data_IF_865117660823
#
_entry.id   IF_865117660823
#
_cell.length_a   1.000
_cell.length_b   1.000
_cell.length_c   1.000
_cell.angle_alpha   90.00
_cell.angle_beta   90.00
_cell.angle_gamma   90.00
#
_symmetry.space_group_name_H-M   'P 1'
#
loop_
_entity.id
_entity.type
_entity.pdbx_description
1 polymer ?
#
# COMPACT_ATOMS: atom_id res chain seq x y z
N UNK A 1 -24.94 -30.34 -6.41
CA UNK A 1 -25.08 -28.74 -6.50
C UNK A 1 -24.54 -28.36 -8.32
N UNK A 2 -25.40 -27.50 -8.88
CA UNK A 2 -25.34 -27.28 -10.08
C UNK A 2 -24.26 -26.35 -10.61
N UNK A 3 -23.66 -26.53 -11.18
CA UNK A 3 -22.00 -25.47 -11.83
C UNK A 3 -22.05 -24.43 -11.54
N UNK A 4 -23.31 -23.79 -11.98
CA UNK A 4 -23.55 -22.35 -11.70
C UNK A 4 -23.77 -21.90 -10.20
N UNK A 5 -23.90 -22.74 -9.08
CA UNK A 5 -24.04 -22.53 -7.64
C UNK A 5 -22.47 -22.61 -7.03
N UNK A 6 -22.09 -23.60 -7.90
CA UNK A 6 -20.62 -24.09 -7.35
C UNK A 6 -19.52 -22.88 -7.98
N UNK A 7 -19.86 -22.14 -8.91
CA UNK A 7 -19.11 -20.97 -9.49
C UNK A 7 -19.82 -19.49 -8.50
N UNK A 8 -20.96 -19.53 -8.42
CA UNK A 8 -21.31 -18.40 -7.00
C UNK A 8 -20.73 -18.28 -5.88
N UNK A 9 -20.87 -19.65 -5.44
CA UNK A 9 -20.33 -19.79 -4.40
C UNK A 9 -18.50 -19.36 -3.77
N UNK A 10 -17.73 -20.18 -4.93
CA UNK A 10 -16.49 -19.55 -5.40
C UNK A 10 -16.15 -18.15 -5.02
N UNK A 11 -17.19 -17.41 -6.32
CA UNK A 11 -16.90 -16.11 -6.16
C UNK A 11 -17.11 -15.68 -4.94
N UNK A 12 -18.12 -16.02 -4.12
CA UNK A 12 -18.22 -15.20 -3.15
C UNK A 12 -16.84 -15.96 -1.60
N UNK A 13 -16.51 -16.67 -1.86
CA UNK A 13 -15.39 -17.22 -1.26
C UNK A 13 -13.77 -16.13 -1.40
N UNK A 14 -13.75 -16.36 -2.93
CA UNK A 14 -12.56 -15.16 -3.16
C UNK A 14 -12.93 -13.89 -3.05
N UNK A 15 -14.13 -13.10 -2.89
CA UNK A 15 -14.34 -11.62 -2.34
C UNK A 15 -14.37 -11.75 -0.94
N UNK A 16 -14.60 -13.00 -0.48
CA UNK A 16 -14.75 -12.77 1.25
C UNK A 16 -13.07 -13.37 1.94
N UNK A 17 -12.15 -13.41 0.84
CA UNK A 17 -10.62 -13.36 0.96
C UNK A 17 -10.34 -14.67 1.30
N UNK A 18 -11.22 -15.58 1.44
CA UNK A 18 -10.90 -17.28 1.55
C UNK A 18 -10.53 -18.28 0.26
N UNK A 19 -9.37 -17.91 -0.28
CA UNK A 19 -8.65 -18.24 -1.06
C UNK A 19 -8.74 -19.71 -1.28
N UNK A 20 -8.46 -20.11 -0.01
CA UNK A 20 -8.05 -22.05 -0.27
C UNK A 20 -9.78 -22.26 -0.77
N UNK A 21 -10.74 -22.05 0.20
CA UNK A 21 -12.43 -22.61 -0.27
C UNK A 21 -12.54 -22.53 -2.05
N UNK A 22 -12.22 -20.77 -1.89
CA UNK A 22 -12.35 -20.88 -3.72
C UNK A 22 -11.96 -21.62 -4.43
N UNK A 23 -10.81 -22.19 -4.22
CA UNK A 23 -9.67 -22.87 -5.48
C UNK A 23 -10.33 -24.28 -5.23
N UNK A 24 -10.53 -24.46 -4.30
CA UNK A 24 -11.23 -25.66 -3.72
C UNK A 24 -12.29 -26.40 -4.61
N UNK A 25 -13.33 -25.06 -4.33
CA UNK A 25 -14.32 -25.15 -5.48
C UNK A 25 -14.02 -25.47 -6.88
N UNK A 26 -13.07 -24.50 -7.32
CA UNK A 26 -13.14 -24.48 -8.52
C UNK A 26 -11.94 -25.63 -8.96
N UNK A 27 -11.46 -26.30 -8.52
CA UNK A 27 -11.19 -27.65 -8.37
C UNK A 27 -11.88 -28.48 -8.85
N UNK A 28 -12.79 -28.89 -7.99
CA UNK A 28 -14.13 -29.80 -7.97
C UNK A 28 -15.03 -29.32 -9.47
N UNK A 29 -14.74 -27.99 -9.62
CA UNK A 29 -15.71 -28.31 -11.20
C UNK A 29 -14.55 -28.32 -12.44
N UNK A 30 -13.42 -28.23 -12.21
CA UNK A 30 -12.42 -29.00 -12.95
C UNK A 30 -12.33 -30.43 -13.22
N UNK A 31 -12.39 -31.17 -11.69
CA UNK A 31 -12.20 -32.51 -12.24
C UNK A 31 -13.83 -33.17 -12.91
N UNK A 32 -14.89 -31.63 -13.25
CA UNK A 32 -16.29 -32.53 -13.94
C UNK A 32 -16.17 -31.98 -15.11
N UNK A 33 -15.63 -30.75 -15.25
CA UNK A 33 -15.40 -29.80 -16.86
C UNK A 33 -14.20 -29.50 -16.54
N UNK A 34 -13.31 -30.11 -17.26
CA UNK A 34 -11.43 -29.91 -17.17
C UNK A 34 -11.36 -28.13 -17.74
N UNK A 35 -12.48 -27.91 -18.69
CA UNK A 35 -11.85 -26.36 -19.63
C UNK A 35 -13.13 -25.68 -19.52
N UNK A 36 -13.79 -25.60 -17.98
CA UNK A 36 -14.86 -24.52 -17.71
C UNK A 36 -14.10 -23.47 -17.71
N UNK A 37 -14.71 -22.38 -18.65
CA UNK A 37 -14.10 -20.98 -18.91
C UNK A 37 -13.93 -20.43 -18.02
N UNK A 38 -14.99 -20.20 -16.50
CA UNK A 38 -15.40 -19.61 -15.43
C UNK A 38 -14.22 -19.98 -14.27
N UNK A 39 -14.57 -21.45 -14.15
CA UNK A 39 -13.49 -21.94 -13.24
C UNK A 39 -11.98 -21.26 -12.80
N UNK A 40 -11.38 -21.61 -14.61
CA UNK A 40 -10.36 -21.85 -14.91
C UNK A 40 -9.53 -20.10 -14.87
N UNK A 41 -10.66 -19.11 -15.09
CA UNK A 41 -10.36 -17.55 -15.13
C UNK A 41 -10.28 -17.41 -13.94
N UNK A 42 -11.10 -18.37 -12.67
CA UNK A 42 -11.08 -17.73 -11.27
C UNK A 42 -9.67 -18.23 -10.85
N UNK A 43 -9.30 -19.39 -11.14
CA UNK A 43 -8.13 -20.11 -10.56
C UNK A 43 -6.81 -19.10 -11.70
N UNK A 44 -6.80 -18.76 -12.62
CA UNK A 44 -5.99 -18.05 -13.46
C UNK A 44 -5.92 -16.42 -12.25
N UNK A 45 -6.91 -15.87 -12.20
CA UNK A 45 -6.59 -14.56 -10.98
C UNK A 45 -6.17 -14.59 -9.77
N UNK A 46 -6.39 -16.33 -9.06
CA UNK A 46 -5.83 -16.50 -7.42
C UNK A 46 -4.63 -16.50 -8.29
N UNK A 47 -4.42 -17.38 -8.99
CA UNK A 47 -2.28 -18.01 -9.33
C UNK A 47 -1.93 -16.53 -9.89
N UNK A 48 -2.60 -15.42 -10.50
CA UNK A 48 -1.83 -13.84 -10.72
C UNK A 48 -1.25 -13.23 -9.04
N UNK A 49 -2.48 -13.48 -8.13
CA UNK A 49 -2.30 -12.58 -6.59
C UNK A 49 -1.23 -13.69 -6.01
N UNK A 50 -0.94 -15.48 -6.09
CA UNK A 50 0.17 -15.79 -5.55
C UNK A 50 1.29 -15.75 -5.93
N UNK A 51 1.40 -14.69 -7.19
CA UNK A 51 2.75 -14.40 -8.59
C UNK A 51 3.07 -15.53 -9.31
N UNK A 52 2.15 -16.66 -9.09
CA UNK A 52 2.42 -17.98 -10.24
C UNK A 52 2.02 -17.77 -11.84
N UNK A 53 2.44 -17.01 -12.28
CA UNK A 53 2.50 -16.71 -13.56
C UNK A 53 1.81 -17.57 -14.81
N UNK A 54 2.95 -18.37 -14.57
CA UNK A 54 3.18 -19.86 -15.56
C UNK A 54 1.54 -20.78 -15.21
N UNK A 55 1.13 -20.76 -14.03
CA UNK A 55 -0.30 -21.64 -13.85
C UNK A 55 -1.10 -20.44 -13.96
N UNK A 56 -1.17 -19.13 -14.03
CA UNK A 56 -2.30 -18.37 -14.74
C UNK A 56 -2.47 -18.63 -16.09
N UNK A 57 -0.96 -18.19 -16.56
CA UNK A 57 -1.16 -18.55 -18.10
C UNK A 57 -1.55 -19.71 -18.88
N UNK A 58 -1.67 -20.91 -18.15
CA UNK A 58 -1.92 -22.34 -19.00
C UNK A 58 -3.65 -22.34 -18.22
N UNK A 59 -4.14 -21.54 -17.44
CA UNK A 59 -5.35 -21.52 -16.87
C UNK A 59 -6.40 -20.63 -18.16
N UNK A 60 -5.39 -19.68 -18.38
CA UNK A 60 -5.82 -18.39 -18.93
C UNK A 60 -5.86 -19.30 -20.69
N UNK A 61 -5.34 -20.24 -21.20
CA UNK A 61 -5.06 -20.34 -22.78
C UNK A 61 -6.19 -21.56 -22.91
N UNK A 62 -6.54 -22.59 -21.70
CA UNK A 62 -7.55 -23.40 -20.95
C UNK A 62 -9.07 -22.57 -21.50
N UNK A 63 -9.11 -21.48 -20.59
CA UNK A 63 -10.54 -20.85 -21.27
C UNK A 63 -10.57 -20.15 -22.66
N UNK A 64 -9.62 -19.87 -23.20
CA UNK A 64 -9.51 -19.52 -24.48
C UNK A 64 -9.45 -20.24 -25.32
N UNK A 65 -9.19 -21.50 -25.34
CA UNK A 65 -9.27 -22.90 -25.99
C UNK A 65 -10.83 -23.39 -26.07
N UNK A 66 -11.25 -23.21 -25.27
CA UNK A 66 -13.09 -23.97 -24.77
C UNK A 66 -13.77 -22.64 -25.38
N UNK A 67 -13.60 -21.63 -24.97
CA UNK A 67 -14.34 -20.39 -25.09
C UNK A 67 -13.67 -19.11 -25.65
N UNK A 68 -13.33 -19.09 -26.85
CA UNK A 68 -12.22 -18.01 -27.82
C UNK A 68 -13.07 -16.54 -27.59
N UNK A 69 -13.57 -16.28 -27.26
CA UNK A 69 -14.72 -15.32 -27.00
C UNK A 69 -15.36 -14.99 -25.30
N UNK A 70 -14.24 -15.34 -24.73
CA UNK A 70 -14.73 -15.28 -23.06
C UNK A 70 -14.26 -14.17 -22.26
N UNK A 71 -14.41 -12.67 -22.16
CA UNK A 71 -14.47 -11.87 -21.78
C UNK A 71 -12.90 -11.52 -20.84
N UNK A 72 -13.24 -12.07 -19.61
CA UNK A 72 -12.65 -12.39 -18.72
C UNK A 72 -11.38 -13.21 -18.54
N UNK A 73 -11.42 -14.06 -19.60
CA UNK A 73 -9.67 -14.74 -19.92
C UNK A 73 -9.34 -13.83 -20.90
N UNK A 74 -9.48 -12.82 -21.71
CA UNK A 74 -9.04 -11.96 -22.38
C UNK A 74 -8.35 -10.42 -21.62
N UNK A 75 -9.24 -10.30 -20.56
CA UNK A 75 -8.67 -9.71 -19.50
C UNK A 75 -7.20 -10.31 -18.64
N UNK A 76 -7.31 -11.39 -18.25
CA UNK A 76 -6.28 -12.27 -17.85
C UNK A 76 -4.90 -12.12 -18.80
N UNK A 77 -5.59 -12.49 -19.92
CA UNK A 77 -4.37 -12.47 -21.36
C UNK A 77 -3.40 -11.28 -21.70
N UNK A 78 -4.52 -10.52 -21.86
CA UNK A 78 -3.95 -8.79 -21.72
C UNK A 78 -2.82 -8.55 -20.38
N UNK A 79 -3.34 -8.93 -19.29
CA UNK A 79 -2.68 -8.81 -18.11
C UNK A 79 -1.24 -9.33 -18.41
N UNK A 80 -0.94 -10.47 -18.74
CA UNK A 80 -0.18 -11.45 -18.97
C UNK A 80 0.77 -11.21 -19.45
N UNK A 81 0.67 -10.56 -21.15
CA UNK A 81 0.98 -10.00 -22.02
C UNK A 81 1.71 -8.56 -21.85
N UNK A 82 0.87 -7.75 -21.07
CA UNK A 82 0.98 -7.05 -20.08
C UNK A 82 2.20 -7.30 -18.92
N UNK A 83 2.66 -6.94 -18.00
CA UNK A 83 3.66 -7.75 -17.52
C UNK A 83 5.05 -8.03 -17.69
N UNK A 84 4.86 -9.13 -18.82
CA UNK A 84 5.91 -9.67 -19.32
C UNK A 84 6.82 -9.04 -20.18
N UNK A 85 7.82 -8.50 -20.17
CA UNK A 85 8.70 -7.40 -20.62
C UNK A 85 9.24 -7.87 -21.63
N UNK A 86 9.20 -9.29 -22.35
CA UNK A 86 9.65 -10.14 -23.69
C UNK A 86 8.21 -9.66 -24.66
N UNK A 87 7.18 -9.74 -24.02
CA UNK A 87 6.20 -9.84 -25.30
C UNK A 87 5.79 -8.36 -26.04
N UNK A 88 5.57 -9.25 -26.71
CA UNK A 88 5.40 -7.53 -27.73
C UNK A 88 4.02 -7.00 -27.12
N UNK A 89 4.11 -5.83 -27.23
CA UNK A 89 3.59 -4.76 -26.38
C UNK A 89 1.86 -4.46 -27.77
N UNK A 90 2.09 -4.90 -28.78
CA UNK A 90 1.23 -5.26 -29.59
C UNK A 90 -0.13 -6.27 -29.25
N UNK A 91 0.84 -7.18 -29.03
CA UNK A 91 0.00 -8.47 -28.52
C UNK A 91 -1.39 -8.21 -26.92
N UNK A 92 -0.38 -7.49 -26.38
CA UNK A 92 -1.18 -6.95 -24.86
C UNK A 92 -2.05 -6.07 -24.96
N UNK A 93 -2.32 -5.05 -26.15
CA UNK A 93 -2.79 -4.42 -26.69
C UNK A 93 -4.11 -4.82 -27.63
N UNK A 94 -4.14 -5.64 -28.73
CA UNK A 94 -5.11 -6.40 -29.05
C UNK A 94 -6.03 -7.46 -28.10
N UNK A 95 -5.39 -8.10 -27.03
CA UNK A 95 -6.14 -8.83 -26.07
C UNK A 95 -6.95 -7.80 -25.34
N UNK A 96 -6.54 -6.44 -24.98
CA UNK A 96 -7.02 -5.77 -24.05
C UNK A 96 -8.32 -5.46 -25.34
N UNK A 97 -8.14 -5.00 -26.38
CA UNK A 97 -9.10 -4.20 -27.71
C UNK A 97 -10.53 -5.31 -27.38
N UNK A 98 -10.29 -6.82 -27.43
CA UNK A 98 -10.88 -7.73 -28.08
C UNK A 98 -11.68 -7.88 -26.36
N UNK A 99 -11.66 -7.69 -25.36
CA UNK A 99 -11.88 -7.47 -23.91
C UNK A 99 -13.32 -6.25 -24.22
N UNK A 100 -12.53 -4.94 -24.68
CA UNK A 100 -13.41 -3.79 -24.47
C UNK A 100 -14.40 -4.41 -25.90
N UNK A 101 -14.06 -4.94 -26.71
CA UNK A 101 -15.26 -5.04 -27.65
C UNK A 101 -16.53 -6.09 -27.41
N UNK A 102 -16.09 -7.08 -26.41
CA UNK A 102 -16.67 -8.52 -25.79
C UNK A 102 -17.13 -7.77 -24.70
N UNK A 103 -16.82 -7.07 -24.15
CA UNK A 103 -17.79 -6.54 -23.14
C UNK A 103 -17.58 -5.18 -22.86
N UNK A 104 -18.19 -4.39 -23.77
CA UNK A 104 -18.35 -2.66 -23.95
C UNK A 104 -18.78 -2.37 -22.37
N UNK A 105 -19.47 -2.78 -22.11
CA UNK A 105 -20.67 -1.93 -20.90
C UNK A 105 -20.20 -2.11 -19.19
N UNK A 106 -18.93 -3.23 -19.44
CA UNK A 106 -18.20 -3.26 -18.27
C UNK A 106 -17.20 -2.56 -17.72
N UNK A 107 -17.22 -1.87 -16.33
CA UNK A 107 -16.30 -0.56 -16.13
C UNK A 107 -14.43 -1.57 -16.06
N UNK A 108 -14.53 -2.70 -15.40
CA UNK A 108 -13.05 -3.46 -15.08
C UNK A 108 -12.48 -3.53 -16.06
N UNK A 109 -12.69 -3.84 -17.45
CA UNK A 109 -11.85 -3.92 -18.39
C UNK A 109 -11.32 -2.29 -18.21
N UNK A 110 -11.90 -1.70 -18.66
CA UNK A 110 -11.42 0.11 -18.95
C UNK A 110 -10.60 0.55 -18.02
N UNK A 111 -10.99 -0.22 -16.26
CA UNK A 111 -9.96 0.23 -15.02
C UNK A 111 -8.50 -0.32 -15.79
N UNK A 112 -8.62 -2.04 -16.24
CA UNK A 112 -7.45 -2.13 -16.00
C UNK A 112 -6.19 -1.71 -17.69
N UNK A 113 -6.79 -1.31 -18.21
CA UNK A 113 -6.38 -0.56 -19.71
C UNK A 113 -5.69 0.89 -18.82
N UNK A 114 -6.42 1.23 -18.15
CA UNK A 114 -5.86 2.44 -17.75
C UNK A 114 -4.42 1.90 -16.72
N UNK A 115 -4.71 1.14 -16.05
CA UNK A 115 -3.38 0.66 -15.10
C UNK A 115 -2.24 -0.15 -16.24
N UNK A 116 -2.77 -0.56 -17.29
CA UNK A 116 -1.75 -0.71 -18.26
C UNK A 116 -0.96 0.08 -18.56
N UNK A 117 -1.80 1.22 -19.37
CA UNK A 117 -0.74 2.76 -19.69
C UNK A 117 0.35 3.41 -18.02
N UNK A 118 -0.51 3.24 -17.01
CA UNK A 118 0.74 3.43 -15.63
C UNK A 118 1.30 2.65 -15.92
N UNK A 119 1.54 1.14 -15.84
CA UNK A 119 2.24 0.40 -15.10
C UNK A 119 3.73 0.39 -16.37
N UNK A 120 3.23 0.10 -17.45
CA UNK A 120 3.98 0.13 -18.46
C UNK A 120 4.84 0.73 -19.62
N UNK A 121 4.16 1.99 -19.41
CA UNK A 121 4.74 3.17 -19.97
C UNK A 121 4.67 4.13 -18.97
N UNK A 122 4.07 4.60 -18.34
CA UNK A 122 4.15 5.74 -17.10
C UNK A 122 3.29 7.29 -17.58
N UNK A 123 2.44 6.14 -18.26
CA UNK A 123 1.70 7.11 -19.87
C UNK A 123 0.42 7.76 -19.01
N UNK A 124 0.80 8.37 -18.19
CA UNK A 124 -0.90 9.26 -17.07
C UNK A 124 -1.63 10.17 -18.27
N UNK A 125 -1.71 10.15 -19.52
CA UNK A 125 -2.69 10.82 -20.44
C UNK A 125 -2.98 9.97 -21.09
N UNK A 126 -2.67 8.81 -21.59
CA UNK A 126 -3.18 7.74 -22.21
C UNK A 126 -4.21 7.46 -20.75
N UNK A 127 -3.98 7.00 -20.25
CA UNK A 127 -4.21 6.40 -18.89
C UNK A 127 -5.95 7.21 -17.91
N UNK A 128 -5.46 8.35 -18.30
CA UNK A 128 -6.38 9.02 -17.66
C UNK A 128 -8.73 8.82 -18.98
N UNK A 129 -8.35 8.79 -19.97
CA UNK A 129 -9.92 7.90 -20.80
C UNK A 129 -10.11 6.53 -20.23
N UNK A 130 -8.88 5.69 -20.13
CA UNK A 130 -9.88 4.42 -19.69
C UNK A 130 -10.49 5.05 -18.20
N UNK A 131 -9.68 5.19 -17.09
CA UNK A 131 -10.54 5.56 -16.13
C UNK A 131 -11.51 6.10 -16.04
N UNK A 132 -12.10 7.81 -16.57
CA UNK A 132 -13.29 8.32 -17.01
C UNK A 132 -14.09 7.31 -18.29
N UNK A 133 -13.82 6.35 -18.67
CA UNK A 133 -14.45 5.75 -19.30
C UNK A 133 -15.24 4.43 -18.16
N UNK A 134 -14.35 4.45 -17.40
CA UNK A 134 -15.11 3.01 -16.13
C UNK A 134 -15.60 3.79 -15.33
N UNK A 135 -15.74 5.25 -15.22
CA UNK A 135 -16.57 5.80 -13.98
C UNK A 135 -17.17 6.20 -14.74
N UNK A 136 -17.75 6.33 -15.90
CA UNK A 136 -19.11 6.66 -16.59
C UNK A 136 -19.91 5.80 -16.70
N UNK A 137 -19.03 4.43 -16.47
CA UNK A 137 -20.09 3.20 -16.48
C UNK A 137 -20.50 2.30 -14.79
N UNK A 138 -19.23 3.03 -14.03
CA UNK A 138 -19.76 2.53 -12.65
C UNK A 138 -19.50 3.91 -12.00
N UNK A 139 -20.24 4.90 -11.96
CA UNK A 139 -20.34 6.21 -11.19
C UNK A 139 -19.88 6.37 -9.70
N UNK A 140 -19.62 5.33 -8.72
CA UNK A 140 -19.07 4.82 -7.75
C UNK A 140 -18.22 4.11 -7.00
N UNK A 141 -17.40 3.63 -8.32
CA UNK A 141 -16.25 2.34 -7.73
C UNK A 141 -14.78 3.64 -7.46
N UNK A 142 -14.78 3.31 -6.00
CA UNK A 142 -13.24 4.00 -5.95
C UNK A 142 -11.95 3.86 -6.52
N UNK A 143 -11.58 2.57 -6.90
CA UNK A 143 -10.37 2.04 -7.28
C UNK A 143 -9.83 3.00 -8.81
N UNK A 144 -11.07 3.26 -9.92
CA UNK A 144 -10.83 4.11 -11.10
C UNK A 144 -10.93 5.41 -10.69
N UNK A 145 -11.55 5.91 -9.63
CA UNK A 145 -11.25 7.41 -9.13
C UNK A 145 -10.25 7.58 -8.69
N UNK A 146 -9.84 7.12 -7.84
CA UNK A 146 -8.34 6.87 -6.73
C UNK A 146 -7.11 7.10 -8.26
N UNK A 147 -7.15 5.92 -9.24
CA UNK A 147 -6.10 5.90 -10.58
C UNK A 147 -6.62 7.02 -10.84
N UNK A 148 -7.38 8.07 -11.51
CA UNK A 148 -7.45 8.93 -12.27
C UNK A 148 -7.20 9.84 -11.75
N UNK A 149 -7.34 10.15 -10.09
CA UNK A 149 -6.67 11.36 -9.54
C UNK A 149 -4.98 11.01 -9.26
N UNK A 150 -4.93 9.93 -9.33
CA UNK A 150 -3.25 9.95 -9.40
C UNK A 150 -2.78 10.37 -10.83
N UNK A 151 -3.56 10.00 -11.54
CA UNK A 151 -2.98 9.91 -13.08
C UNK A 151 -2.77 11.64 -13.65
N UNK A 152 -4.23 12.51 -12.97
CA UNK A 152 -4.17 13.41 -12.72
C UNK A 152 -3.63 14.76 -12.56
N UNK A 153 -3.03 14.49 -11.28
CA UNK A 153 -1.67 14.65 -10.41
C UNK A 153 -0.54 14.57 -11.00
N UNK A 154 -0.12 13.43 -11.69
CA UNK A 154 1.22 13.41 -12.13
C UNK A 154 1.28 14.04 -13.53
N UNK A 155 0.27 14.69 -14.30
CA UNK A 155 -0.35 15.15 -15.17
C UNK A 155 -0.16 16.76 -14.91
N UNK A 156 -0.33 17.22 -13.61
CA UNK A 156 -0.62 18.64 -12.80
C UNK A 156 -1.97 19.57 -12.94
N UNK A 157 -2.92 18.14 -12.91
CA UNK A 157 -4.33 18.52 -12.83
C UNK A 157 -4.74 18.48 -11.60
N UNK A 158 -4.20 19.19 -10.88
CA UNK A 158 -4.59 19.31 -8.99
C UNK A 158 -6.12 19.43 -8.91
N UNK A 159 -7.02 20.13 -9.75
CA UNK A 159 -8.76 20.39 -9.30
C UNK A 159 -9.40 19.47 -9.62
N UNK A 160 -8.75 18.87 -11.06
CA UNK A 160 -9.59 17.38 -11.63
C UNK A 160 -9.46 16.58 -10.26
N UNK A 161 -7.94 16.34 -9.93
CA UNK A 161 -7.90 15.39 -8.76
C UNK A 161 -8.25 15.35 -7.59
N UNK A 162 -8.63 16.71 -7.05
CA UNK A 162 -9.29 17.12 -5.87
C UNK A 162 -10.54 16.66 -5.98
N UNK A 163 -11.37 17.05 -6.95
CA UNK A 163 -12.90 16.71 -7.71
C UNK A 163 -12.92 15.07 -7.16
N UNK A 164 -12.40 14.44 -7.70
CA UNK A 164 -12.34 12.66 -7.61
C UNK A 164 -11.91 12.55 -6.46
N UNK A 165 -11.52 12.83 -5.20
CA UNK A 165 -10.77 12.79 -3.98
C UNK A 165 -12.20 13.32 -3.18
N UNK A 166 -13.05 14.24 -3.51
CA UNK A 166 -14.15 14.68 -2.69
C UNK A 166 -15.37 13.62 -2.92
N UNK A 167 -15.52 13.40 -4.60
CA UNK A 167 -16.67 12.13 -4.25
C UNK A 167 -16.26 11.23 -3.93
N UNK A 168 -15.06 10.71 -3.45
CA UNK A 168 -14.61 9.24 -2.90
C UNK A 168 -15.11 9.93 -1.40
N UNK A 169 -15.35 10.76 -1.24
CA UNK A 169 -15.06 11.27 1.20
C UNK A 169 -16.41 11.57 0.91
N UNK A 170 -17.27 11.77 -0.25
CA UNK A 170 -18.78 11.98 0.33
C UNK A 170 -19.33 10.41 0.31
N UNK A 171 -18.54 9.66 0.65
CA UNK A 171 -18.79 8.27 0.64
C UNK A 171 -18.24 7.47 1.70
N UNK A 172 -16.80 7.56 1.72
CA UNK A 172 -15.95 7.52 2.96
C UNK A 172 -14.96 8.46 3.37
N UNK A 173 -15.72 9.50 4.38
CA UNK A 173 -14.85 10.60 4.18
C UNK A 173 -13.05 10.24 5.04
N UNK A 174 -12.97 8.96 5.31
CA UNK A 174 -11.66 8.72 6.09
C UNK A 174 -11.06 7.43 5.00
N UNK A 175 -11.32 7.55 3.76
CA UNK A 175 -10.65 6.80 2.76
C UNK A 175 -9.00 7.45 2.73
N UNK A 176 -8.21 6.20 3.02
CA UNK A 176 -6.41 7.04 3.30
C UNK A 176 -5.91 7.27 2.20
N UNK A 177 -6.52 6.52 1.03
CA UNK A 177 -5.58 6.75 -0.50
C UNK A 177 -6.36 8.02 -0.87
N UNK A 178 -7.64 8.66 -0.99
CA UNK A 178 -7.95 10.14 -1.14
C UNK A 178 -7.77 10.94 -0.16
N UNK A 179 -7.78 10.60 0.94
CA UNK A 179 -6.79 12.01 2.00
C UNK A 179 -5.62 12.33 1.06
N UNK A 180 -4.88 11.47 0.88
CA UNK A 180 -2.97 11.21 0.63
C UNK A 180 -3.52 11.73 -0.88
N UNK A 181 -3.87 12.17 -1.59
CA UNK A 181 -3.71 12.48 -2.87
C UNK A 181 -4.64 14.06 -3.02
N UNK A 182 -6.03 14.35 -2.02
CA UNK A 182 -6.15 15.48 -1.55
C UNK A 182 -5.07 16.26 -0.98
N UNK A 183 -4.22 15.76 0.13
CA UNK A 183 -3.06 16.96 0.33
C UNK A 183 -2.25 16.85 -0.72
N UNK A 184 -1.75 16.11 -1.32
CA UNK A 184 -0.59 16.80 -2.55
C UNK A 184 -1.42 17.68 -3.92
N UNK A 185 -2.54 17.45 -3.88
CA UNK A 185 -3.30 18.02 -4.82
C UNK A 185 -3.82 19.84 -4.39
N UNK A 186 -4.05 20.35 -3.12
CA UNK A 186 -4.24 21.13 -2.03
C UNK A 186 -3.18 21.99 -1.76
N UNK A 187 -1.74 20.95 -1.95
CA UNK A 187 -0.48 21.43 -2.11
C UNK A 187 -0.48 22.28 -3.62
N UNK A 188 -0.24 21.74 -4.72
CA UNK A 188 0.37 21.91 -6.00
C UNK A 188 -0.70 22.75 -6.24
N UNK A 189 -2.42 23.04 -5.69
CA UNK A 189 -3.08 24.45 -5.86
C UNK A 189 -2.97 25.79 -5.05
N UNK A 190 -1.68 25.69 -4.26
CA UNK A 190 -1.40 26.83 -3.10
C UNK A 190 -2.47 26.55 -1.84
N UNK A 191 -3.36 25.77 -1.86
CA UNK A 191 -4.00 25.72 -0.48
C UNK A 191 -3.61 24.88 0.33
N UNK A 192 -2.28 25.43 1.10
CA UNK A 192 -1.32 24.41 1.91
C UNK A 192 -1.84 24.50 3.78
N UNK A 193 -2.85 25.34 3.89
CA UNK A 193 -2.73 25.68 4.86
C UNK A 193 -4.27 24.79 5.48
N UNK A 194 -5.06 23.84 4.33
CA UNK A 194 -5.76 22.83 4.16
C UNK A 194 -5.28 22.11 4.43
N UNK A 195 -4.40 21.34 3.34
CA UNK A 195 -3.17 20.91 3.05
C UNK A 195 -2.83 20.05 4.71
N UNK A 196 -1.81 21.07 5.31
CA UNK A 196 -1.64 21.57 6.80
C UNK A 196 -2.50 20.67 7.68
N UNK A 197 -3.50 21.75 7.71
CA UNK A 197 -4.83 20.71 8.59
C UNK A 197 -5.03 19.24 8.92
N UNK A 198 -4.62 18.80 7.53
CA UNK A 198 -5.23 17.53 7.34
C UNK A 198 -4.12 16.77 7.58
N UNK A 199 -2.69 16.95 7.29
CA UNK A 199 -1.48 16.63 7.75
C UNK A 199 -1.33 16.64 9.75
N UNK A 200 -1.66 17.57 9.90
CA UNK A 200 -1.54 18.11 11.04
C UNK A 200 -0.26 18.10 11.96
N UNK A 201 0.64 19.00 11.47
CA UNK A 201 2.08 18.44 11.92
C UNK A 201 2.00 19.24 13.40
N UNK A 202 2.55 18.38 14.78
CA UNK A 202 2.71 19.16 16.02
C UNK A 202 1.43 18.38 16.17
N UNK A 203 0.46 18.05 16.26
CA UNK A 203 -0.65 17.58 16.66
C UNK A 203 -0.87 15.84 16.18
N UNK A 204 -1.64 15.73 15.20
CA UNK A 204 -1.39 14.70 14.67
C UNK A 204 -0.62 13.68 14.16
N UNK A 205 0.63 14.55 13.27
CA UNK A 205 1.90 14.01 12.98
C UNK A 205 2.74 14.71 13.38
N UNK A 206 3.49 13.40 14.82
CA UNK A 206 4.55 14.17 15.76
C UNK A 206 5.73 12.85 15.70
N UNK A 207 6.66 13.49 16.65
CA UNK A 207 7.65 12.66 17.39
C UNK A 207 6.99 12.29 18.75
N UNK A 208 7.09 10.93 19.23
CA UNK A 208 6.78 10.97 20.49
C UNK A 208 7.86 9.89 21.18
N UNK A 209 7.85 9.77 22.40
CA UNK A 209 8.95 9.07 22.91
C UNK A 209 8.26 7.70 23.64
N UNK A 210 8.73 6.45 23.73
CA UNK A 210 7.74 5.23 24.19
C UNK A 210 8.52 5.04 25.54
N UNK A 211 7.54 4.40 26.50
CA UNK A 211 7.71 4.37 27.61
C UNK A 211 8.87 3.65 27.81
N UNK A 212 9.92 3.28 28.62
CA UNK A 212 10.80 2.46 28.72
C UNK A 212 10.73 1.10 29.53
N UNK A 213 10.91 0.23 28.72
CA UNK A 213 9.99 -1.16 29.16
C UNK A 213 11.07 -1.52 30.45
N UNK A 214 10.34 -2.23 31.47
CA UNK A 214 10.69 -2.50 32.35
C UNK A 214 11.83 -3.60 32.54
N UNK A 215 12.46 -3.94 33.31
CA UNK A 215 13.74 -4.94 33.38
C UNK A 215 14.97 -4.01 32.59
N UNK A 216 15.16 -3.10 32.20
CA UNK A 216 16.45 -2.41 31.70
C UNK A 216 16.98 -1.24 32.38
N UNK A 217 18.23 -0.80 32.07
CA UNK A 217 18.20 0.31 33.12
C UNK A 217 17.96 1.91 32.53
N UNK A 218 18.09 1.65 31.13
CA UNK A 218 17.67 3.05 30.19
C UNK A 218 17.17 2.57 28.97
N UNK A 219 16.70 3.44 27.71
CA UNK A 219 16.32 3.35 26.75
C UNK A 219 17.13 2.83 25.95
N UNK A 220 18.51 2.31 25.90
CA UNK A 220 20.14 2.01 25.20
C UNK A 220 20.33 1.18 25.17
N UNK A 221 20.69 0.25 26.57
CA UNK A 221 20.23 -1.05 27.04
C UNK A 221 19.10 -1.73 26.16
N UNK A 222 18.07 -1.44 26.29
CA UNK A 222 16.47 -2.00 25.62
C UNK A 222 16.75 -1.99 24.23
N UNK A 223 17.23 -0.51 23.88
CA UNK A 223 17.33 -0.98 21.94
C UNK A 223 18.58 -2.11 21.98
N UNK A 224 19.56 -1.93 22.56
CA UNK A 224 20.85 -3.17 22.29
C UNK A 224 20.12 -4.85 22.41
N UNK A 225 19.37 -4.63 23.07
CA UNK A 225 18.49 -6.36 23.51
C UNK A 225 17.50 -6.54 22.40
N UNK A 226 16.74 -5.56 22.49
CA UNK A 226 15.52 -5.53 21.18
C UNK A 226 16.15 -5.82 19.65
N UNK A 227 17.37 -4.51 19.02
CA UNK A 227 17.95 -5.27 17.96
C UNK A 227 18.61 -6.40 18.17
N UNK A 228 19.21 -7.25 18.93
CA UNK A 228 19.35 -8.29 19.28
C UNK A 228 18.68 -9.64 18.96
N UNK A 229 17.24 -9.20 19.34
CA UNK A 229 16.52 -9.88 19.77
C UNK A 229 15.97 -10.00 18.17
N UNK A 230 15.55 -8.68 17.36
CA UNK A 230 15.33 -8.34 15.77
C UNK A 230 15.60 -9.08 14.66
N UNK A 231 16.99 -9.44 15.02
CA UNK A 231 18.00 -9.92 14.14
C UNK A 231 17.83 -11.98 14.04
N UNK A 232 17.88 -12.30 15.15
CA UNK A 232 17.21 -13.22 15.72
C UNK A 232 15.66 -14.17 15.88
N UNK A 233 15.15 -13.38 14.97
CA UNK A 233 13.66 -13.42 14.90
C UNK A 233 13.45 -14.77 13.99
N UNK A 234 12.76 -15.50 14.27
CA UNK A 234 12.33 -16.65 13.00
C UNK A 234 11.42 -16.33 11.82
N UNK A 235 10.90 -14.85 11.91
CA UNK A 235 10.30 -14.27 10.87
C UNK A 235 11.08 -13.37 10.05
N UNK A 236 12.30 -13.50 10.04
CA UNK A 236 13.33 -12.81 9.44
C UNK A 236 13.99 -13.11 8.24
N UNK A 237 13.59 -12.61 7.21
CA UNK A 237 13.57 -12.63 5.69
C UNK A 237 15.07 -11.64 5.14
N UNK A 238 15.66 -12.13 4.77
CA UNK A 238 16.72 -12.02 3.70
C UNK A 238 17.19 -11.63 2.10
N UNK A 239 16.36 -12.20 1.81
CA UNK A 239 15.74 -12.71 0.38
C UNK A 239 14.91 -11.57 -0.20
N UNK A 240 14.76 -10.19 0.17
CA UNK A 240 13.06 -10.04 0.13
C UNK A 240 13.34 -8.85 -1.47
N UNK A 241 12.62 -9.13 -2.29
CA UNK A 241 12.51 -8.51 -3.17
C UNK A 241 12.17 -7.10 -3.44
N UNK A 242 12.72 -6.15 -3.99
CA UNK A 242 12.57 -4.80 -3.76
C UNK A 242 11.14 -4.01 -5.07
N UNK A 243 10.80 -5.34 -6.05
CA UNK A 243 10.16 -4.99 -6.70
C UNK A 243 8.82 -4.80 -6.22
N UNK A 244 8.08 -5.09 -4.89
CA UNK A 244 6.92 -5.84 -4.34
C UNK A 244 6.46 -4.62 -2.95
N UNK A 245 7.45 -3.93 -2.81
CA UNK A 245 8.12 -2.98 -1.47
C UNK A 245 8.38 -1.66 -1.67
N UNK A 246 7.94 -0.67 -0.84
CA UNK A 246 8.84 0.87 -0.29
C UNK A 246 10.26 0.37 -0.47
N UNK A 247 10.43 -0.33 0.19
CA UNK A 247 11.74 -0.75 0.89
C UNK A 247 13.23 -1.10 -0.13
N UNK A 248 13.92 -0.72 -0.88
CA UNK A 248 15.02 -1.25 -1.78
C UNK A 248 15.81 -1.57 -0.73
N UNK A 249 16.39 -3.24 -0.50
CA UNK A 249 17.29 -3.66 0.21
C UNK A 249 16.97 -3.84 1.33
N UNK A 250 18.02 -4.85 1.99
CA UNK A 250 18.41 -5.65 3.46
C UNK A 250 17.30 -6.40 3.66
N UNK A 251 17.59 -7.04 5.14
CA UNK A 251 16.29 -7.44 5.41
C UNK A 251 14.97 -6.93 6.55
N UNK A 252 14.34 -7.59 6.41
CA UNK A 252 12.51 -7.79 6.93
C UNK A 252 12.51 -8.57 7.72
N UNK A 253 11.49 -8.36 9.46
CA UNK A 253 10.92 -9.30 10.13
C UNK A 253 9.18 -9.27 9.61
N UNK A 254 8.91 -10.35 9.38
CA UNK A 254 7.07 -9.80 9.42
C UNK A 254 6.77 -10.73 10.63
N UNK A 255 5.92 -9.90 11.14
CA UNK A 255 4.96 -10.48 12.43
C UNK A 255 5.60 -10.30 13.74
N UNK A 256 5.97 -9.03 14.03
CA UNK A 256 7.27 -8.88 15.08
C UNK A 256 7.08 -9.36 16.16
N UNK A 257 5.70 -9.21 17.26
CA UNK A 257 5.06 -9.51 17.85
C UNK A 257 4.95 -10.99 18.33
N UNK A 258 5.18 -11.62 17.48
CA UNK A 258 4.70 -12.91 17.65
C UNK A 258 5.96 -14.09 18.43
N UNK A 259 6.83 -13.56 18.59
CA UNK A 259 8.08 -13.87 19.25
C UNK A 259 7.86 -13.34 20.77
N UNK A 260 7.95 -15.07 21.46
CA UNK A 260 8.15 -14.76 22.56
C UNK A 260 9.30 -14.51 23.30
N UNK A 261 9.66 -13.17 23.35
CA UNK A 261 10.94 -12.49 23.90
C UNK A 261 10.61 -11.41 24.80
N UNK A 262 11.60 -11.65 26.20
CA UNK A 262 11.50 -10.13 26.98
C UNK A 262 10.95 -8.69 26.55
N UNK A 263 11.61 -8.51 25.28
CA UNK A 263 12.10 -7.29 24.79
C UNK A 263 11.26 -7.15 23.73
N UNK A 264 11.05 -7.64 23.04
CA UNK A 264 9.74 -7.99 21.87
C UNK A 264 8.33 -7.20 22.51
N UNK A 265 8.40 -8.28 23.72
CA UNK A 265 6.82 -8.22 24.84
C UNK A 265 6.96 -6.98 25.32
N UNK A 266 8.48 -6.43 25.89
CA UNK A 266 8.49 -5.09 26.27
C UNK A 266 8.27 -3.75 25.33
N UNK A 267 8.35 -3.92 23.80
CA UNK A 267 8.41 -2.93 23.17
C UNK A 267 6.87 -3.11 23.04
N UNK A 268 5.94 -4.22 22.59
CA UNK A 268 4.63 -4.22 22.52
C UNK A 268 3.36 -3.32 23.49
N UNK A 269 4.03 -3.36 24.61
CA UNK A 269 3.78 -2.98 26.18
C UNK A 269 3.57 -1.41 25.83
N UNK A 270 5.13 -1.02 25.38
CA UNK A 270 5.33 0.06 25.21
C UNK A 270 4.55 1.58 24.32
N UNK A 271 4.55 0.34 23.23
CA UNK A 271 4.40 0.74 21.60
C UNK A 271 2.67 1.20 22.47
N UNK A 272 1.88 0.16 22.79
CA UNK A 272 0.66 -0.13 22.93
C UNK A 272 -0.04 1.01 23.84
N UNK A 273 0.73 1.32 25.19
CA UNK A 273 0.56 2.42 26.02
C UNK A 273 0.69 4.45 25.56
N UNK A 274 1.85 4.04 24.54
CA UNK A 274 2.26 5.51 23.32
C UNK A 274 1.09 5.73 22.92
N UNK A 275 0.36 4.75 22.37
CA UNK A 275 -0.90 4.59 21.22
C UNK A 275 -2.11 4.94 21.77
N UNK A 276 -2.10 5.14 22.92
CA UNK A 276 -2.89 5.18 23.91
C UNK A 276 -3.10 6.58 24.65
N UNK A 277 -2.05 6.99 25.09
CA UNK A 277 -1.58 8.06 24.92
C UNK A 277 -2.07 9.19 24.00
N UNK A 278 -1.84 8.63 22.63
CA UNK A 278 -1.93 9.77 21.02
C UNK A 278 -3.03 9.70 21.08
N UNK A 279 -3.93 8.60 21.21
CA UNK A 279 -5.90 8.56 21.16
C UNK A 279 -5.89 9.69 22.18
N UNK A 280 -5.78 9.50 23.73
CA UNK A 280 -6.15 10.40 24.31
C UNK A 280 -6.12 12.24 24.26
N UNK A 281 -4.43 12.02 23.73
CA UNK A 281 -4.29 13.66 23.52
C UNK A 281 -4.73 14.40 22.03
N UNK A 282 -5.40 13.47 21.27
CA UNK A 282 -5.53 14.09 19.82
C UNK A 282 -6.79 15.29 20.23
N UNK A 283 -6.85 16.17 19.70
CA UNK A 283 -7.55 17.34 19.18
C UNK A 283 -9.09 17.11 19.72
N UNK A 284 -9.92 17.83 20.07
CA UNK A 284 -11.15 17.26 19.72
C UNK A 284 -12.30 18.47 18.17
N UNK A 285 -11.59 17.61 17.66
CA UNK A 285 -12.53 17.92 16.04
C UNK A 285 -12.99 17.40 15.27
N UNK A 286 -14.50 17.38 15.50
CA UNK A 286 -15.12 15.81 14.73
C UNK A 286 -15.51 16.42 13.36
N UNK A 287 -14.54 17.80 12.37
CA UNK A 287 -14.68 17.72 11.08
C UNK A 287 -13.51 17.36 10.56
N UNK A 288 -12.35 17.28 11.10
CA UNK A 288 -11.32 16.19 11.22
C UNK A 288 -11.21 14.38 10.58
N UNK A 289 -11.42 14.44 9.20
CA UNK A 289 -11.70 12.93 9.23
C UNK A 289 -10.92 11.99 10.13
N UNK A 290 -9.54 11.84 10.08
CA UNK A 290 -8.57 10.96 11.08
C UNK A 290 -9.35 11.24 12.72
N UNK A 291 -9.54 11.95 12.99
CA UNK A 291 -10.30 12.58 14.29
C UNK A 291 -11.76 11.89 14.44
N UNK A 292 -12.35 12.19 13.50
CA UNK A 292 -13.88 11.47 13.89
C UNK A 292 -13.62 10.44 13.47
N UNK A 293 -12.90 9.70 13.01
CA UNK A 293 -12.62 8.02 12.28
C UNK A 293 -11.70 7.29 13.84
N UNK A 294 -11.50 8.40 15.01
CA UNK A 294 -10.54 7.43 16.09
C UNK A 294 -11.30 6.33 16.36
N UNK A 295 -10.95 5.07 16.47
CA UNK A 295 -11.07 3.91 16.59
C UNK A 295 -11.09 3.40 18.24
N UNK A 296 -12.39 2.90 18.35
CA UNK A 296 -12.28 2.43 20.20
C UNK A 296 -11.29 1.30 20.41
N UNK A 297 -11.06 0.05 19.49
CA UNK A 297 -10.82 -0.74 19.31
C UNK A 297 -9.81 -0.90 18.69
N UNK A 298 -8.48 -1.70 18.56
CA UNK A 298 -7.39 -2.09 17.12
C UNK A 298 -6.42 -3.20 17.35
N UNK A 299 -6.17 -3.27 16.31
CA UNK A 299 -5.57 -4.63 15.91
C UNK A 299 -4.03 -3.56 15.47
N UNK A 300 -2.92 -4.08 15.71
CA UNK A 300 -1.40 -3.86 15.38
C UNK A 300 -0.83 -4.92 14.18
N UNK A 301 -0.32 -4.30 13.04
CA UNK A 301 0.36 -5.07 12.22
C UNK A 301 1.41 -4.57 12.44
N UNK A 302 2.54 -5.16 12.81
CA UNK A 302 3.89 -4.82 13.67
C UNK A 302 5.15 -5.26 12.76
N UNK A 303 6.04 -4.69 12.11
CA UNK A 303 7.60 -5.58 11.42
C UNK A 303 8.47 -4.12 11.86
N UNK A 304 9.40 -5.09 11.63
CA UNK A 304 10.99 -4.62 11.54
C UNK A 304 12.00 -4.62 10.41
N UNK A 305 12.61 -3.34 9.98
CA UNK A 305 13.44 -3.28 8.90
C UNK A 305 14.93 -3.30 9.44
N UNK A 306 15.68 -4.01 8.81
CA UNK A 306 16.96 -3.82 8.61
C UNK A 306 17.79 -3.43 7.43
N UNK A 307 18.42 -2.32 7.74
CA UNK A 307 18.81 -1.56 6.38
C UNK A 307 20.10 -1.28 6.35
N UNK A 308 20.93 -1.78 5.12
CA UNK A 308 22.39 -1.46 5.13
C UNK A 308 22.57 0.40 4.28
N UNK A 309 23.51 0.78 4.22
CA UNK A 309 23.67 1.98 3.61
C UNK A 309 23.46 1.37 2.33
N UNK A 310 22.62 2.54 1.37
CA UNK A 310 22.05 2.97 -0.16
C UNK A 310 20.30 2.08 -0.02
N UNK A 311 19.77 1.86 1.09
CA UNK A 311 18.59 1.60 1.38
C UNK A 311 17.97 2.23 1.27
N UNK A 312 16.87 2.82 1.25
CA UNK A 312 15.90 3.74 0.88
C UNK A 312 14.30 3.28 0.55
N UNK A 313 13.47 4.03 1.79
CA UNK A 313 12.08 3.95 0.89
C UNK A 313 11.62 5.52 0.34
N UNK A 314 10.88 4.91 -0.99
CA UNK A 314 10.33 6.09 -1.66
C UNK A 314 8.51 6.87 -0.92
N UNK A 315 8.68 7.72 -1.30
CA UNK A 315 7.24 8.51 -0.90
C UNK A 315 6.41 7.76 -1.34
N UNK A 316 5.63 7.17 0.36
CA UNK A 316 4.45 6.49 0.34
C UNK A 316 3.79 6.60 1.28
N UNK A 317 2.45 6.23 1.45
CA UNK A 317 1.28 5.51 2.34
C UNK A 317 1.18 4.28 2.73
N UNK A 318 0.38 3.86 4.24
CA UNK A 318 -0.26 3.11 4.29
C UNK A 318 -1.78 2.78 4.19
N UNK A 319 -2.32 2.02 2.79
CA UNK A 319 -3.70 2.04 2.42
C UNK A 319 -4.30 1.41 3.96
N UNK A 320 -4.42 0.72 4.50
CA UNK A 320 -5.12 -0.41 5.26
C UNK A 320 -4.88 0.15 7.09
N UNK A 321 -3.84 1.45 7.12
CA UNK A 321 -4.16 1.64 8.75
C UNK A 321 -5.24 3.01 8.74
N UNK A 322 -5.74 2.93 10.14
CA UNK A 322 -6.05 4.51 10.55
C UNK A 322 -4.57 5.84 10.69
N UNK A 323 -3.95 4.90 12.00
CA UNK A 323 -2.73 5.69 11.86
C UNK A 323 -1.29 4.43 11.85
N UNK A 324 -0.59 4.77 11.43
CA UNK A 324 0.85 4.21 11.17
C UNK A 324 2.44 5.21 11.94
N UNK A 325 3.02 4.55 12.31
CA UNK A 325 4.32 5.02 12.49
C UNK A 325 5.28 3.79 12.47
N UNK A 326 7.04 4.92 12.82
CA UNK A 326 7.99 4.20 12.95
C UNK A 326 8.69 4.44 14.26
N UNK A 327 8.89 3.33 14.65
CA UNK A 327 10.36 3.44 15.84
C UNK A 327 11.89 3.22 15.55
N UNK A 328 12.56 4.03 16.34
CA UNK A 328 13.79 3.51 15.40
C UNK A 328 14.82 3.02 16.33
N UNK A 329 15.18 1.93 16.26
CA UNK A 329 15.61 0.89 17.45
C UNK A 329 17.54 1.11 17.47
N UNK A 330 18.45 0.96 16.37
CA UNK A 330 19.87 1.62 16.09
C UNK A 330 19.52 2.59 15.04
N UNK A 331 20.26 3.52 14.83
CA UNK A 331 20.64 4.14 13.67
C UNK A 331 21.99 4.27 13.69
N UNK A 332 22.71 4.16 12.05
CA UNK A 332 23.75 4.48 12.18
C UNK A 332 24.81 5.24 12.14
N UNK A 333 25.59 5.31 12.73
CA UNK A 333 26.55 6.89 13.03
C UNK A 333 26.58 7.83 11.89
N UNK A 334 26.60 7.56 10.94
CA UNK A 334 26.59 8.66 9.62
C UNK A 334 25.27 9.24 9.55
N UNK A 335 24.07 9.36 10.08
CA UNK A 335 23.02 10.05 10.36
C UNK A 335 22.87 10.79 11.50
N UNK A 336 23.07 12.18 11.55
CA UNK A 336 23.38 12.52 12.35
C UNK A 336 22.27 14.25 12.35
N UNK A 337 22.23 14.60 13.70
CA UNK A 337 20.79 15.71 13.54
C UNK A 337 21.05 17.24 13.66
N UNK A 338 22.84 16.75 13.01
CA UNK A 338 22.92 18.61 12.76
C UNK A 338 23.55 18.10 11.01
N UNK A 339 22.83 16.98 10.28
CA UNK A 339 23.51 17.58 8.89
C UNK A 339 22.60 17.91 8.26
N UNK A 340 22.95 19.05 7.25
CA UNK A 340 22.38 20.15 6.87
C UNK A 340 21.80 19.02 5.22
N UNK A 341 22.47 18.09 4.73
CA UNK A 341 21.20 17.30 4.15
C UNK A 341 20.35 16.39 4.56
N UNK A 342 19.89 16.02 5.62
CA UNK A 342 19.48 15.33 6.34
C UNK A 342 19.55 14.05 6.28
N UNK A 343 20.27 13.47 5.75
CA UNK A 343 20.42 11.99 5.50
C UNK A 343 19.90 10.61 6.27
N UNK A 344 19.03 10.33 5.78
CA UNK A 344 18.14 8.97 6.92
C UNK A 344 17.33 9.92 7.58
N UNK A 345 17.21 10.77 7.40
CA UNK A 345 15.78 11.48 8.45
C UNK A 345 14.42 10.80 7.36
N UNK A 346 13.27 10.67 8.14
CA UNK A 346 12.04 10.79 7.89
C UNK A 346 11.83 12.29 6.96
N UNK A 347 11.09 12.31 6.05
CA UNK A 347 10.47 13.55 5.54
C UNK A 347 9.07 12.80 5.39
N UNK A 348 7.82 14.25 5.23
CA UNK A 348 6.65 14.23 5.54
C UNK A 348 6.60 15.02 4.19
N UNK A 349 5.37 15.02 3.62
CA UNK A 349 4.25 15.54 2.60
C UNK A 349 5.16 15.72 0.99
N UNK A 350 6.05 15.05 0.81
CA UNK A 350 6.50 14.85 -0.29
C UNK A 350 5.66 13.30 -1.16
N UNK A 351 5.02 13.56 -2.20
CA UNK A 351 3.86 12.61 -2.95
C UNK A 351 4.68 11.30 -3.63
N UNK A 352 4.09 10.04 -3.66
CA UNK A 352 4.73 9.17 -4.00
C UNK A 352 4.40 8.71 -5.31
N UNK A 353 4.40 7.34 -5.51
CA UNK A 353 4.10 6.86 -6.52
C UNK A 353 4.35 7.32 -8.02
N UNK A 354 4.93 7.74 -8.23
CA UNK A 354 5.35 8.80 -9.29
C UNK A 354 5.01 10.65 -9.65
N UNK A 355 3.91 10.76 -8.73
CA UNK A 355 3.76 11.79 -8.35
C UNK A 355 4.51 13.14 -8.12
N UNK A 356 4.88 13.87 -9.08
CA UNK A 356 5.99 15.19 -9.14
C UNK A 356 5.37 16.37 -8.18
N UNK A 357 6.35 16.60 -7.18
CA UNK A 357 6.34 17.56 -6.34
C UNK A 357 7.06 18.79 -6.66
N UNK A 358 6.03 19.71 -6.99
CA UNK A 358 5.56 21.24 -7.65
C UNK A 358 6.18 22.35 -7.11
N UNK A 359 7.10 22.38 -5.62
CA UNK A 359 7.16 23.24 -4.74
C UNK A 359 6.24 23.79 -3.73
N UNK A 360 5.34 23.73 -4.15
CA UNK A 360 4.07 23.77 -3.25
C UNK A 360 3.85 23.31 -1.96
N UNK A 361 4.44 22.12 -1.74
CA UNK A 361 3.84 21.25 -0.32
C UNK A 361 5.26 21.52 0.46
N UNK A 362 4.59 22.32 1.85
CA UNK A 362 5.52 22.42 3.16
C UNK A 362 6.20 21.04 3.68
N UNK A 363 7.52 20.55 3.18
CA UNK A 363 8.25 19.83 3.59
C UNK A 363 8.43 19.40 4.68
N UNK A 364 8.45 18.61 5.43
CA UNK A 364 9.04 18.44 7.04
C UNK A 364 9.68 17.12 7.30
N UNK A 365 10.58 17.33 8.23
CA UNK A 365 11.78 16.34 8.56
C UNK A 365 11.61 15.90 10.15
N UNK A 366 12.06 14.62 10.21
CA UNK A 366 12.41 14.37 11.80
C UNK A 366 13.27 13.37 11.71
N UNK A 367 13.95 14.21 12.82
CA UNK A 367 15.91 13.23 13.08
C UNK A 367 15.22 11.92 13.83
N UNK A 368 15.59 11.08 13.39
CA UNK A 368 15.37 9.42 13.62
C UNK A 368 16.83 9.23 14.61
N UNK A 369 16.21 9.88 16.19
CA UNK A 369 16.85 9.56 17.23
C UNK A 369 16.74 7.96 17.43
N UNK A 370 17.64 6.94 18.16
CA UNK A 370 17.36 5.80 18.79
C UNK A 370 16.60 6.32 20.11
N UNK A 371 15.36 5.16 19.99
CA UNK A 371 14.28 5.65 20.91
C UNK A 371 12.97 6.65 21.16
N UNK A 372 13.30 7.35 19.92
CA UNK A 372 12.01 7.86 19.26
C UNK A 372 11.17 7.03 18.66
N UNK A 373 9.55 7.40 18.26
CA UNK A 373 9.00 7.12 17.71
C UNK A 373 8.54 7.86 16.86
N UNK A 374 8.01 8.35 15.01
CA UNK A 374 7.35 9.18 14.54
C UNK A 374 5.75 8.45 14.61
N UNK A 375 4.56 8.97 14.58
CA UNK A 375 3.54 8.88 14.55
C UNK A 375 2.62 9.66 13.81
N UNK A 376 2.32 9.09 12.98
CA UNK A 376 1.10 9.97 11.86
C UNK A 376 -0.24 9.62 11.30
N UNK A 377 -1.14 9.91 10.68
CA UNK A 377 -1.78 9.15 10.37
C UNK A 377 -1.49 8.81 8.50
N UNK A 378 -2.08 7.91 8.86
CA UNK A 378 -2.05 6.63 7.38
C UNK A 378 -1.74 7.26 5.97
N UNK A 379 -2.50 8.30 5.75
CA UNK A 379 -2.66 8.59 4.58
C UNK A 379 -1.79 9.63 4.37
N UNK A 380 -0.53 10.17 5.36
CA UNK A 380 0.33 11.41 5.29
C UNK A 380 1.21 10.69 4.63
N UNK A 381 2.17 10.86 3.34
CA UNK A 381 3.29 10.97 2.86
C UNK A 381 4.81 10.99 3.60
N UNK A 382 5.14 10.33 3.50
CA UNK A 382 6.45 10.18 4.04
C UNK A 382 7.43 9.27 3.08
N UNK A 383 8.72 9.37 3.36
CA UNK A 383 10.02 8.56 2.89
C UNK A 383 10.63 8.66 3.96
N UNK A 384 12.37 8.12 3.58
CA UNK A 384 13.09 8.31 4.23
C UNK A 384 14.54 8.81 3.58
N UNK A 385 15.12 9.93 3.55
CA UNK A 385 16.38 10.51 2.59
C UNK A 385 17.20 9.46 2.35
N UNK A 386 17.24 9.55 1.18
CA UNK A 386 19.05 8.29 0.92
C UNK A 386 19.70 8.68 1.95
N UNK A 387 20.44 8.17 2.22
CA UNK A 387 22.00 7.94 3.16
C UNK A 387 22.89 7.23 2.57
N UNK A 388 24.15 7.86 2.78
CA UNK A 388 25.78 6.63 2.68
C UNK A 388 26.76 6.25 3.75
N UNK A 389 26.96 5.56 4.10
CA UNK A 389 27.67 5.13 5.40
C UNK A 389 28.06 3.73 5.63
N UNK A 390 28.32 3.57 7.11
CA UNK A 390 28.22 2.33 7.38
C UNK A 390 27.72 1.91 8.87
N UNK A 391 27.31 0.45 9.18
CA UNK A 391 26.19 0.60 10.12
C UNK A 391 25.13 0.24 9.38
N UNK A 392 24.41 -0.40 10.52
CA UNK A 392 22.66 -1.05 10.29
C UNK A 392 21.93 0.00 10.76
N UNK A 393 20.78 0.09 9.84
CA UNK A 393 19.22 0.81 10.58
C UNK A 393 18.66 0.36 11.22
N UNK A 394 18.18 -0.40 12.36
CA UNK A 394 16.78 -1.09 12.86
C UNK A 394 16.16 -0.27 12.64
N UNK A 395 14.91 -0.28 12.25
CA UNK A 395 13.44 0.62 12.72
C UNK A 395 12.08 -0.74 12.62
N UNK A 396 11.57 -0.29 13.43
CA UNK A 396 9.93 -0.73 13.64
C UNK A 396 8.95 -0.28 13.07
N UNK A 397 8.37 -0.64 11.98
CA UNK A 397 6.88 0.14 11.45
C UNK A 397 6.11 -0.85 11.62
N UNK A 398 5.02 0.23 12.28
CA UNK A 398 3.54 -0.71 12.59
C UNK A 398 2.58 0.39 11.69
N UNK A 399 1.35 -0.01 11.94
CA UNK A 399 -0.02 0.33 11.72
C UNK A 399 -1.08 -0.49 12.19
N UNK A 400 -1.95 0.65 13.19
CA UNK A 400 -3.26 0.52 14.05
C UNK A 400 -4.39 0.39 12.68
N UNK A 401 -5.14 -0.58 12.98
CA UNK A 401 -5.94 -0.85 12.81
C UNK A 401 -7.68 -0.92 13.01
N UNK A 402 -8.52 -0.07 12.79
CA UNK A 402 -9.85 -0.23 13.70
C UNK A 402 -10.00 -1.91 13.63
N UNK A 403 -10.53 -2.30 14.80
CA UNK A 403 -11.33 -3.53 14.93
C UNK A 403 -12.70 -3.59 15.48
#
# INVERSE_FOLDING_TARGET
MQIADALRLAIQHFNAGRAVDGTDICARILDLHPANPAANVLLARQALRDGDRATARRHVDTALAEAADYPAAHELDARLKAEDETADPNTAERAYRRTLTLAPGQWAPWYDGGNLHQARRDDPAAAVPFYRRALTLAPDEIPPAMNLATAQLKLGDAEAALNACAHTRARDPNHIRALALETAALYDLGRADEADRLVGWGGLTRAVELPQPDGYPDIAAFNHAFAAAIRRHPNRRDDWDPSKRAIRGGAVVTDLLAMDDPAIRGFGRALDSALRAYVRALPADAEHPHVAATPARWALDVWANILGADDHQTGHIHNLGWLSGVYYVAMPGGVRADDPEQQGWIEFNRPGYGIPHRGGATLRTLFPAAGMAALFPSYVWHRTIPFTGTGERISVAFDLHPR
#
